data_IF_855207871879
#
_entry.id   IF_855207871879
#
_cell.length_a   1.000
_cell.length_b   1.000
_cell.length_c   1.000
_cell.angle_alpha   90.00
_cell.angle_beta   90.00
_cell.angle_gamma   90.00
#
_symmetry.space_group_name_H-M   'P 1'
#
loop_
_entity.id
_entity.type
_entity.pdbx_description
1 polymer ?
#
# COMPACT_ATOMS: atom_id res chain seq x y z
N UNK A 1 3.34 -1.15 29.15
CA UNK A 1 2.53 -1.37 30.52
C UNK A 1 3.37 -2.83 29.95
N UNK A 2 3.76 -4.03 30.86
CA UNK A 2 3.84 -5.19 30.96
C UNK A 2 2.30 -5.80 30.51
N UNK A 3 2.33 -7.34 29.73
CA UNK A 3 1.05 -7.78 29.11
C UNK A 3 0.72 -8.34 30.28
N UNK A 4 -0.60 -8.58 31.07
CA UNK A 4 -0.90 -9.28 31.61
C UNK A 4 -0.86 -10.87 31.34
N UNK A 5 -0.59 -11.36 31.50
CA UNK A 5 -0.53 -12.94 30.72
C UNK A 5 -1.26 -13.84 32.01
N UNK A 6 -1.82 -13.19 32.86
CA UNK A 6 -2.95 -14.36 33.79
C UNK A 6 -3.97 -14.46 32.54
N UNK A 7 -4.52 -16.13 33.16
CA UNK A 7 -5.63 -16.24 32.35
C UNK A 7 -6.59 -15.63 32.85
N UNK A 8 -7.31 -14.97 32.11
CA UNK A 8 -8.76 -14.50 32.55
C UNK A 8 -9.80 -15.39 32.39
N UNK A 9 -9.90 -15.95 33.79
CA UNK A 9 -11.15 -16.81 33.93
C UNK A 9 -12.31 -15.77 33.85
N UNK A 10 -13.43 -16.70 33.43
CA UNK A 10 -14.83 -16.43 32.87
C UNK A 10 -15.71 -16.06 33.71
N UNK A 11 -16.32 -15.04 33.48
CA UNK A 11 -17.32 -14.61 34.91
C UNK A 11 -18.29 -16.15 34.47
N UNK A 12 -19.02 -16.76 35.48
CA UNK A 12 -19.62 -17.43 35.83
C UNK A 12 -21.48 -17.15 36.45
N UNK A 13 -21.10 -15.55 36.04
CA UNK A 13 -22.53 -15.11 35.99
C UNK A 13 -22.99 -15.09 34.86
N UNK A 14 -24.57 -14.96 34.33
CA UNK A 14 -24.74 -14.66 32.84
C UNK A 14 -24.89 -12.93 32.70
N UNK A 15 -23.81 -12.25 32.45
CA UNK A 15 -24.03 -10.62 32.54
C UNK A 15 -24.40 -10.01 30.90
N UNK A 16 -25.31 -10.90 29.80
CA UNK A 16 -25.87 -10.46 29.11
C UNK A 16 -24.77 -10.25 27.89
N UNK A 17 -23.72 -10.03 27.87
CA UNK A 17 -23.05 -9.43 27.66
C UNK A 17 -21.64 -10.66 26.66
N UNK A 18 -21.38 -9.98 25.44
CA UNK A 18 -20.20 -11.35 24.63
C UNK A 18 -18.67 -10.37 24.98
N UNK A 19 -17.92 -11.27 25.25
CA UNK A 19 -16.35 -10.84 25.50
C UNK A 19 -15.96 -9.83 23.68
N UNK A 20 -16.04 -10.20 23.00
CA UNK A 20 -16.32 -10.17 22.11
C UNK A 20 -16.77 -8.48 21.56
N UNK A 21 -16.40 -7.48 20.98
CA UNK A 21 -17.15 -6.44 21.01
C UNK A 21 -17.99 -6.38 19.57
N UNK A 22 -18.82 -6.05 19.85
CA UNK A 22 -19.98 -5.94 19.15
C UNK A 22 -20.07 -5.36 18.08
N UNK A 23 -19.49 -4.34 17.72
CA UNK A 23 -19.81 -3.06 17.03
C UNK A 23 -18.03 -3.30 15.79
N UNK A 24 -17.40 -4.27 15.91
CA UNK A 24 -16.87 -4.79 15.15
C UNK A 24 -17.10 -6.26 14.84
N UNK A 25 -18.03 -6.93 15.17
CA UNK A 25 -18.33 -8.00 14.72
C UNK A 25 -19.30 -7.66 13.67
N UNK A 26 -20.04 -6.38 13.67
CA UNK A 26 -21.21 -5.84 12.67
C UNK A 26 -20.67 -5.47 11.36
N UNK A 27 -19.64 -4.79 11.42
CA UNK A 27 -18.77 -4.28 10.43
C UNK A 27 -18.05 -5.46 9.81
N UNK A 28 -17.78 -6.71 10.42
CA UNK A 28 -17.34 -7.97 9.48
C UNK A 28 -18.10 -8.49 8.88
N UNK A 29 -19.43 -8.71 9.76
CA UNK A 29 -20.62 -9.09 8.93
C UNK A 29 -21.43 -8.08 7.89
N UNK A 30 -20.84 -6.87 7.64
CA UNK A 30 -21.23 -5.81 6.41
C UNK A 30 -20.15 -5.93 5.62
N UNK A 31 -18.95 -6.82 5.54
CA UNK A 31 -18.11 -7.14 4.46
C UNK A 31 -18.31 -8.05 3.41
N UNK A 32 -19.71 -8.64 3.82
CA UNK A 32 -20.28 -9.92 2.83
C UNK A 32 -21.45 -9.34 2.26
N UNK A 33 -21.02 -9.47 0.64
CA UNK A 33 -22.10 -8.65 0.18
C UNK A 33 -23.82 -9.86 0.07
N UNK A 34 -23.12 -10.83 0.33
CA UNK A 34 -24.71 -11.59 0.77
C UNK A 34 -25.41 -11.90 1.54
N UNK A 35 -25.04 -10.71 2.61
CA UNK A 35 -25.80 -10.33 3.84
C UNK A 35 -26.49 -8.66 3.96
N UNK A 36 -27.51 -8.85 3.22
CA UNK A 36 -28.68 -7.65 2.86
C UNK A 36 -28.62 -7.01 4.52
N UNK A 37 -28.84 -7.63 5.36
CA UNK A 37 -29.59 -7.39 6.84
C UNK A 37 -29.37 -8.21 7.88
N UNK A 38 -28.54 -8.06 9.17
CA UNK A 38 -28.40 -8.48 9.87
C UNK A 38 -28.71 -7.75 11.32
N UNK A 39 -30.21 -8.40 11.91
CA UNK A 39 -30.76 -7.86 13.55
C UNK A 39 -29.44 -8.06 14.46
N UNK A 40 -29.84 -6.91 15.61
CA UNK A 40 -29.29 -6.83 16.58
C UNK A 40 -28.67 -8.26 17.40
N UNK A 41 -30.11 -9.02 17.69
CA UNK A 41 -30.21 -9.70 18.38
C UNK A 41 -29.47 -11.24 17.53
N UNK A 42 -29.33 -11.19 16.24
CA UNK A 42 -28.49 -12.37 15.62
C UNK A 42 -26.81 -12.10 15.62
N UNK A 43 -26.62 -10.70 15.54
CA UNK A 43 -24.61 -10.46 15.66
C UNK A 43 -24.68 -10.74 17.21
N UNK A 44 -25.82 -10.50 18.35
CA UNK A 44 -25.07 -11.02 19.54
C UNK A 44 -25.20 -12.67 19.24
N UNK A 45 -26.01 -13.33 18.77
CA UNK A 45 -25.76 -14.73 18.76
C UNK A 45 -24.69 -15.15 18.23
N UNK A 46 -24.32 -14.77 17.09
CA UNK A 46 -23.14 -14.53 15.87
C UNK A 46 -21.80 -14.81 17.46
N UNK A 47 -21.70 -13.40 17.83
CA UNK A 47 -20.83 -12.98 18.59
C UNK A 47 -20.16 -14.02 20.18
N UNK A 48 -21.54 -14.54 20.18
CA UNK A 48 -21.17 -15.67 21.53
C UNK A 48 -20.89 -16.87 20.55
N UNK A 49 -21.52 -17.65 19.80
CA UNK A 49 -21.43 -18.59 18.71
C UNK A 49 -20.00 -18.97 18.27
N UNK A 50 -19.02 -17.30 18.22
CA UNK A 50 -17.72 -17.29 17.65
C UNK A 50 -16.88 -17.29 19.55
N UNK A 51 -17.40 -16.63 20.15
CA UNK A 51 -16.50 -17.38 21.26
C UNK A 51 -16.34 -18.82 21.79
N UNK A 52 -17.56 -19.53 21.42
CA UNK A 52 -17.85 -20.68 21.28
C UNK A 52 -16.96 -21.65 20.60
N UNK A 53 -16.81 -21.15 19.16
CA UNK A 53 -15.90 -21.65 17.97
C UNK A 53 -14.77 -21.47 18.14
N UNK A 54 -14.12 -20.69 18.75
CA UNK A 54 -12.65 -20.10 18.95
C UNK A 54 -12.48 -21.16 20.27
N UNK A 55 -13.21 -21.46 21.26
CA UNK A 55 -12.48 -22.53 22.27
C UNK A 55 -12.56 -23.48 21.96
N UNK A 56 -13.19 -24.13 20.82
CA UNK A 56 -13.72 -24.98 20.43
C UNK A 56 -12.05 -25.55 19.80
N UNK A 57 -11.78 -24.60 18.69
CA UNK A 57 -10.70 -24.71 18.15
C UNK A 57 -9.43 -24.79 18.55
N UNK A 58 -9.88 -23.68 19.52
CA UNK A 58 -8.01 -23.77 20.68
C UNK A 58 -7.79 -25.28 21.60
N UNK A 59 -8.98 -25.57 22.19
CA UNK A 59 -9.09 -26.98 22.93
C UNK A 59 -8.67 -27.94 21.86
N UNK A 60 -9.23 -28.00 20.77
CA UNK A 60 -9.01 -29.40 20.03
C UNK A 60 -7.64 -29.10 19.48
N UNK A 61 -6.83 -27.86 19.22
CA UNK A 61 -5.47 -27.69 18.83
C UNK A 61 -4.41 -28.20 20.28
N UNK A 62 -4.94 -27.84 21.22
CA UNK A 62 -4.20 -28.20 22.52
C UNK A 62 -4.21 -29.27 22.96
N UNK A 63 -5.17 -29.97 22.75
CA UNK A 63 -5.55 -31.41 22.50
C UNK A 63 -4.27 -32.03 21.87
N UNK A 64 -3.99 -31.54 20.80
CA UNK A 64 -2.69 -32.11 19.41
C UNK A 64 -1.40 -31.30 20.11
N UNK A 65 -1.27 -30.41 20.84
CA UNK A 65 -0.04 -29.94 21.58
C UNK A 65 0.34 -30.56 22.60
N UNK A 66 -0.85 -31.46 22.98
CA UNK A 66 -0.20 -31.91 24.69
C UNK A 66 0.03 -33.86 23.88
N UNK A 67 -1.02 -34.24 23.00
CA UNK A 67 -0.57 -35.52 22.12
C UNK A 67 0.77 -35.12 21.62
N UNK A 68 1.83 -34.62 21.59
CA UNK A 68 3.16 -34.97 20.68
C UNK A 68 4.11 -35.27 21.76
N UNK A 69 5.04 -35.96 21.37
CA UNK A 69 5.68 -36.85 22.40
C UNK A 69 6.94 -35.61 23.49
N UNK A 70 6.54 -34.72 23.48
CA UNK A 70 7.07 -33.52 23.93
C UNK A 70 5.85 -32.10 24.20
N UNK A 71 4.90 -32.59 25.66
CA UNK A 71 3.96 -31.36 25.44
C UNK A 71 4.49 -29.75 25.39
N UNK A 72 3.95 -29.00 24.87
CA UNK A 72 4.00 -27.93 24.29
C UNK A 72 3.16 -27.25 25.48
N UNK A 73 3.48 -25.82 26.43
CA UNK A 73 2.80 -24.72 26.97
C UNK A 73 2.31 -24.16 25.90
N UNK A 74 2.63 -23.76 24.50
CA UNK A 74 2.71 -23.18 23.38
C UNK A 74 2.07 -23.43 22.29
N UNK A 75 1.01 -23.23 22.09
CA UNK A 75 0.11 -23.45 20.99
C UNK A 75 1.33 -22.83 19.46
N UNK A 76 1.32 -23.68 18.71
CA UNK A 76 1.86 -23.30 17.20
C UNK A 76 1.18 -23.31 15.96
N UNK A 77 1.10 -22.92 15.51
CA UNK A 77 -0.28 -23.13 14.00
C UNK A 77 0.46 -24.51 13.71
N UNK A 78 0.93 -25.51 13.19
CA UNK A 78 1.17 -26.88 12.98
C UNK A 78 0.33 -27.21 13.87
N UNK A 79 -0.13 -27.09 15.47
CA UNK A 79 -0.99 -27.95 16.03
C UNK A 79 -2.41 -27.67 15.50
N UNK A 80 -2.81 -26.06 15.46
CA UNK A 80 -4.19 -25.50 14.15
C UNK A 80 -4.20 -26.53 13.45
N UNK A 81 -3.30 -26.09 11.99
CA UNK A 81 -3.48 -27.20 11.24
C UNK A 81 -3.91 -28.59 11.43
N UNK A 82 -2.85 -29.47 11.82
CA UNK A 82 -3.18 -30.76 12.34
C UNK A 82 -4.46 -30.82 12.83
N UNK A 83 -5.06 -30.06 14.37
CA UNK A 83 -6.64 -30.20 14.29
C UNK A 83 -7.68 -29.84 13.65
N UNK A 84 -7.09 -29.31 12.64
CA UNK A 84 -8.19 -28.88 11.56
C UNK A 84 -8.45 -29.89 10.46
N UNK A 85 -7.11 -30.57 9.97
CA UNK A 85 -7.47 -32.14 9.33
C UNK A 85 -7.63 -32.93 10.51
N UNK A 86 -7.87 -33.76 11.64
CA UNK A 86 -7.99 -34.54 12.49
C UNK A 86 -9.34 -34.64 12.68
N UNK A 87 -10.41 -33.76 12.38
CA UNK A 87 -11.45 -33.24 13.01
C UNK A 87 -12.92 -32.82 11.78
N UNK A 88 -13.52 -33.41 11.11
CA UNK A 88 -14.25 -33.01 10.05
C UNK A 88 -15.37 -31.87 10.47
N UNK A 89 -15.82 -31.80 11.22
CA UNK A 89 -15.95 -30.68 11.92
C UNK A 89 -15.65 -29.19 11.60
N UNK A 90 -14.42 -29.38 11.28
CA UNK A 90 -13.45 -28.19 11.25
C UNK A 90 -13.18 -28.59 9.65
N UNK A 91 -13.32 -29.40 8.86
CA UNK A 91 -12.92 -29.63 7.23
C UNK A 91 -12.77 -28.34 6.26
N UNK A 92 -14.08 -27.62 6.61
CA UNK A 92 -14.56 -25.93 6.23
C UNK A 92 -13.53 -25.15 6.64
N UNK A 93 -12.28 -24.91 7.72
CA UNK A 93 -11.27 -23.89 8.04
C UNK A 93 -10.09 -24.73 6.69
N UNK A 94 -10.34 -26.22 6.01
CA UNK A 94 -8.79 -26.49 5.13
C UNK A 94 -8.67 -25.61 4.47
N UNK A 95 -9.36 -24.67 3.70
CA UNK A 95 -8.70 -23.78 2.83
C UNK A 95 -8.12 -22.70 3.23
N UNK A 96 -8.45 -22.05 4.62
CA UNK A 96 -8.35 -21.42 5.10
C UNK A 96 -7.22 -21.51 5.76
N UNK A 97 -6.49 -22.49 6.36
CA UNK A 97 -5.92 -23.18 7.33
C UNK A 97 -4.96 -24.22 6.84
N UNK A 98 -3.85 -24.34 5.51
CA UNK A 98 -3.39 -25.36 4.95
C UNK A 98 -2.61 -26.18 5.81
N UNK A 99 -2.20 -27.25 5.36
CA UNK A 99 -0.92 -27.94 6.52
C UNK A 99 -0.13 -27.30 6.51
N UNK A 100 1.01 -27.42 6.61
CA UNK A 100 2.54 -26.67 6.65
C UNK A 100 3.12 -27.99 5.55
N UNK A 101 3.19 -27.20 4.53
CA UNK A 101 4.19 -28.34 3.90
C UNK A 101 5.47 -27.44 3.69
N UNK A 102 6.87 -28.58 3.22
CA UNK A 102 8.16 -28.18 2.92
C UNK A 102 8.15 -27.59 1.82
N UNK A 103 8.83 -26.14 1.42
CA UNK A 103 9.22 -25.84 -0.20
C UNK A 103 9.85 -26.76 -1.21
N UNK A 104 10.27 -27.39 -0.34
CA UNK A 104 11.49 -29.00 -1.34
C UNK A 104 9.92 -29.75 -1.58
N UNK A 105 8.78 -30.59 -0.76
CA UNK A 105 7.91 -30.94 -1.05
C UNK A 105 6.79 -30.35 -1.91
N UNK A 106 6.18 -29.21 -1.75
CA UNK A 106 5.21 -28.58 -2.42
C UNK A 106 6.18 -28.29 -4.39
N UNK A 107 7.49 -27.94 -4.36
CA UNK A 107 8.12 -28.29 -5.65
C UNK A 107 7.91 -29.57 -5.94
N UNK A 108 8.28 -31.02 -5.18
CA UNK A 108 8.05 -31.70 -5.97
C UNK A 108 6.78 -32.17 -6.30
N UNK A 109 5.94 -32.13 -5.83
CA UNK A 109 4.52 -32.28 -5.90
C UNK A 109 3.78 -31.50 -6.98
N UNK A 110 4.43 -30.59 -7.32
CA UNK A 110 3.94 -29.69 -8.86
C UNK A 110 4.38 -29.97 -9.73
N UNK A 111 5.55 -30.12 -9.46
CA UNK A 111 6.54 -31.13 -10.47
C UNK A 111 5.82 -32.35 -10.92
N UNK A 112 5.17 -33.21 -9.57
CA UNK A 112 4.39 -34.19 -10.21
C UNK A 112 3.19 -34.46 -10.94
N UNK A 113 2.43 -33.43 -10.36
CA UNK A 113 1.11 -32.86 -11.34
C UNK A 113 1.14 -32.51 -12.31
N UNK A 114 2.10 -31.43 -12.65
CA UNK A 114 2.28 -31.06 -13.96
C UNK A 114 2.54 -32.05 -14.86
N UNK A 115 3.54 -33.40 -14.14
CA UNK A 115 3.62 -34.59 -15.01
C UNK A 115 2.69 -35.68 -15.13
N UNK A 116 1.85 -35.52 -14.25
CA UNK A 116 0.42 -36.11 -14.22
C UNK A 116 -0.31 -35.61 -15.78
N UNK A 117 -0.77 -34.64 -15.22
CA UNK A 117 -1.32 -33.93 -16.71
C UNK A 117 -0.35 -33.86 -17.88
N UNK A 118 0.45 -33.64 -17.89
CA UNK A 118 1.41 -34.26 -19.58
C UNK A 118 1.53 -35.62 -19.42
N UNK A 119 0.85 -36.86 -18.61
CA UNK A 119 0.74 -38.04 -19.23
C UNK A 119 -0.32 -38.27 -19.45
N UNK A 120 -1.65 -37.12 -18.70
CA UNK A 120 -3.30 -37.80 -18.82
C UNK A 120 -3.29 -37.36 -20.70
N UNK A 121 -2.68 -36.22 -20.92
CA UNK A 121 -2.77 -35.69 -22.40
C UNK A 121 -2.56 -36.38 -23.44
N UNK A 122 -1.88 -37.84 -23.04
CA UNK A 122 -1.15 -38.23 -24.23
C UNK A 122 -1.57 -40.03 -23.93
N UNK A 123 -2.73 -40.17 -23.64
CA UNK A 123 -3.29 -41.86 -23.39
C UNK A 123 -4.75 -41.68 -24.00
N UNK A 124 -5.34 -41.23 -25.11
CA UNK A 124 -6.47 -41.15 -25.11
C UNK A 124 -6.56 -41.73 -27.23
N UNK A 125 -6.26 -42.78 -27.77
CA UNK A 125 -6.49 -43.32 -28.46
C UNK A 125 -7.06 -45.06 -28.67
N UNK A 126 -8.09 -45.71 -29.15
CA UNK A 126 -8.38 -46.99 -28.65
C UNK A 126 -9.80 -47.21 -28.12
N UNK A 127 -10.65 -46.82 -28.92
CA UNK A 127 -11.91 -47.32 -29.07
C UNK A 127 -12.89 -48.85 -28.63
N UNK A 128 -13.59 -49.07 -27.79
CA UNK A 128 -14.59 -49.78 -28.09
C UNK A 128 -14.96 -50.52 -26.97
N UNK A 129 -16.54 -50.64 -26.73
CA UNK A 129 -17.80 -50.85 -25.86
C UNK A 129 -17.35 -50.99 -24.35
N UNK A 130 -18.50 -50.57 -23.70
CA UNK A 130 -19.84 -50.77 -23.55
C UNK A 130 -20.68 -49.88 -22.72
N UNK A 131 -21.62 -48.83 -22.74
CA UNK A 131 -22.44 -48.41 -21.72
C UNK A 131 -23.32 -49.42 -21.09
N UNK A 132 -24.24 -48.35 -19.84
CA UNK A 132 -25.58 -48.39 -19.81
C UNK A 132 -24.96 -46.61 -18.68
N UNK A 133 -26.03 -46.10 -19.70
CA UNK A 133 -27.46 -45.50 -19.79
C UNK A 133 -28.05 -44.99 -18.31
N UNK A 134 -28.19 -43.39 -17.98
CA UNK A 134 -28.91 -42.34 -18.57
C UNK A 134 -29.24 -40.77 -17.72
N UNK A 135 -29.12 -39.78 -17.98
CA UNK A 135 -29.97 -38.58 -19.28
C UNK A 135 -29.66 -37.79 -18.91
N UNK A 136 -28.70 -36.90 -19.75
CA UNK A 136 -30.20 -35.92 -20.53
C UNK A 136 -30.72 -34.65 -19.98
N UNK A 137 -29.68 -33.41 -20.53
CA UNK A 137 -30.60 -31.80 -20.73
C UNK A 137 -29.28 -31.49 -21.70
N UNK A 138 -29.98 -30.67 -22.61
CA UNK A 138 -29.19 -30.28 -24.13
C UNK A 138 -29.09 -28.58 -24.21
N UNK A 139 -28.95 -27.89 -25.05
CA UNK A 139 -28.11 -26.75 -24.88
C UNK A 139 -28.40 -25.43 -25.57
N UNK A 140 -27.53 -23.93 -25.16
CA UNK A 140 -27.49 -23.36 -25.94
C UNK A 140 -26.65 -22.39 -26.26
N UNK A 141 -26.05 -22.19 -27.21
CA UNK A 141 -24.95 -21.08 -27.74
C UNK A 141 -23.68 -20.45 -26.54
N UNK A 142 -22.62 -20.74 -27.62
CA UNK A 142 -21.48 -20.01 -26.74
C UNK A 142 -21.15 -18.27 -27.72
N UNK A 143 -20.42 -17.76 -26.42
CA UNK A 143 -20.22 -16.40 -26.33
C UNK A 143 -19.02 -16.13 -27.91
N UNK A 144 -18.26 -15.24 -28.27
CA UNK A 144 -17.80 -15.07 -29.35
C UNK A 144 -16.09 -15.01 -29.42
N UNK A 145 -15.22 -15.43 -30.07
CA UNK A 145 -14.02 -15.56 -29.79
C UNK A 145 -13.11 -13.97 -29.72
N UNK A 146 -12.13 -14.08 -28.99
CA UNK A 146 -11.00 -12.84 -28.51
C UNK A 146 -10.55 -12.73 -30.07
N UNK A 147 -9.81 -11.93 -30.93
CA UNK A 147 -9.04 -11.43 -31.48
C UNK A 147 -7.48 -12.02 -31.35
N UNK A 148 -6.52 -12.71 -32.32
CA UNK A 148 -5.29 -13.05 -32.06
C UNK A 148 -4.40 -11.53 -32.12
N UNK A 149 -3.66 -11.53 -31.22
CA UNK A 149 -2.41 -10.66 -31.14
C UNK A 149 -1.56 -10.57 -32.46
N UNK A 150 -1.32 -9.12 -32.73
CA UNK A 150 -0.73 -9.45 -34.09
C UNK A 150 0.84 -8.95 -33.75
N UNK A 151 1.73 -9.10 -34.83
CA UNK A 151 3.18 -9.48 -34.54
C UNK A 151 4.02 -8.21 -34.85
N UNK A 152 5.00 -8.03 -34.12
CA UNK A 152 6.53 -6.99 -34.26
C UNK A 152 6.29 -6.09 -35.16
N UNK A 153 6.16 -4.90 -34.40
CA UNK A 153 6.80 -3.56 -35.30
C UNK A 153 8.10 -3.00 -34.91
N UNK A 154 8.81 -2.59 -35.75
CA UNK A 154 9.92 -1.98 -35.21
C UNK A 154 9.68 -0.44 -34.37
N UNK A 155 10.34 -0.10 -33.46
CA UNK A 155 10.80 1.11 -32.73
C UNK A 155 12.03 1.82 -34.04
N UNK A 156 11.13 2.58 -34.74
CA UNK A 156 12.18 3.61 -35.66
C UNK A 156 11.86 5.25 -34.87
N UNK A 157 12.85 5.44 -34.54
CA UNK A 157 13.76 7.11 -33.35
C UNK A 157 12.79 7.85 -34.74
N UNK A 158 12.01 8.86 -34.60
CA UNK A 158 11.98 9.95 -34.91
C UNK A 158 12.49 11.34 -33.97
N UNK A 159 13.28 12.62 -34.50
CA UNK A 159 13.73 13.09 -34.28
C UNK A 159 12.51 14.54 -33.30
N UNK A 160 13.54 14.87 -32.61
CA UNK A 160 13.55 16.05 -31.91
C UNK A 160 13.36 17.22 -32.63
N UNK A 161 12.24 18.44 -32.80
CA UNK A 161 12.18 19.65 -33.42
C UNK A 161 12.87 20.52 -32.82
N UNK A 162 14.43 20.98 -33.74
CA UNK A 162 14.86 22.10 -33.38
C UNK A 162 14.39 23.46 -34.33
N UNK A 163 14.31 24.44 -33.48
CA UNK A 163 14.15 25.61 -33.71
C UNK A 163 14.22 26.50 -32.19
N UNK A 164 15.94 27.23 -32.96
CA UNK A 164 15.58 28.68 -32.39
C UNK A 164 15.49 29.16 -31.10
N UNK A 165 16.34 30.08 -30.60
CA UNK A 165 17.61 30.95 -30.46
C UNK A 165 17.39 32.01 -30.13
N UNK A 166 17.19 32.27 -28.29
CA UNK A 166 17.35 34.02 -27.74
C UNK A 166 17.08 33.28 -26.11
N UNK A 167 18.16 33.88 -25.73
CA UNK A 167 19.11 34.85 -25.81
C UNK A 167 20.62 34.66 -25.37
N UNK A 168 21.39 35.26 -26.07
CA UNK A 168 22.86 35.57 -25.68
C UNK A 168 23.46 36.70 -24.36
N UNK A 169 24.47 36.76 -23.71
CA UNK A 169 25.11 37.01 -23.25
C UNK A 169 24.15 37.93 -21.88
N UNK A 170 24.51 37.86 -20.96
CA UNK A 170 25.21 38.48 -19.33
C UNK A 170 26.09 37.51 -18.46
N UNK A 171 27.24 38.06 -18.38
CA UNK A 171 27.74 38.53 -16.50
C UNK A 171 28.52 37.01 -16.25
N UNK A 172 29.94 36.90 -16.85
CA UNK A 172 31.08 36.71 -15.89
C UNK A 172 31.12 37.44 -14.45
N UNK A 173 31.24 37.37 -13.92
CA UNK A 173 32.14 37.74 -12.83
C UNK A 173 31.81 37.46 -11.10
N UNK A 174 32.63 36.77 -10.66
CA UNK A 174 32.93 36.41 -8.75
C UNK A 174 33.89 35.70 -8.36
N UNK A 175 35.15 35.67 -8.33
CA UNK A 175 35.50 36.27 -7.75
C UNK A 175 35.87 35.36 -6.23
N UNK A 176 36.69 34.87 -5.56
CA UNK A 176 37.67 33.79 -4.75
C UNK A 176 37.92 34.71 -3.38
N UNK A 177 37.38 33.96 -2.30
CA UNK A 177 38.08 34.80 -1.43
C UNK A 177 39.34 34.29 -0.48
N UNK A 178 40.32 34.53 -0.46
CA UNK A 178 41.35 34.26 0.05
C UNK A 178 40.79 34.04 1.36
N UNK A 179 42.40 33.25 2.30
CA UNK A 179 41.89 32.88 3.70
C UNK A 179 42.43 34.18 4.53
N UNK A 180 41.77 33.81 5.78
CA UNK A 180 42.14 34.67 6.88
C UNK A 180 42.52 33.55 8.39
N UNK A 181 43.40 33.56 8.81
CA UNK A 181 43.46 32.59 10.02
C UNK A 181 42.67 33.36 10.78
N UNK A 182 42.43 32.33 11.91
CA UNK A 182 42.46 31.98 13.09
C UNK A 182 42.46 31.13 13.59
N UNK A 183 42.31 31.38 15.48
CA UNK A 183 43.24 30.15 15.79
C UNK A 183 42.21 29.42 17.41
N UNK A 184 42.85 28.09 17.62
CA UNK A 184 42.97 27.06 18.81
C UNK A 184 41.54 26.36 18.97
N UNK A 185 41.34 25.07 19.36
CA UNK A 185 41.11 24.31 20.32
C UNK A 185 40.10 24.25 20.92
N UNK A 186 39.29 23.37 20.52
CA UNK A 186 39.14 21.63 20.98
C UNK A 186 38.97 20.50 20.83
N UNK A 187 39.41 19.62 20.17
CA UNK A 187 39.19 18.29 19.79
C UNK A 187 39.37 16.95 21.13
N UNK A 188 38.64 16.03 21.33
CA UNK A 188 39.13 15.52 22.20
C UNK A 188 39.82 13.83 21.24
N UNK A 189 40.98 13.03 21.84
CA UNK A 189 41.14 12.47 21.27
C UNK A 189 40.20 10.74 21.97
N UNK A 190 40.03 10.52 20.54
CA UNK A 190 39.63 8.97 20.26
C UNK A 190 40.64 7.79 21.15
N UNK A 191 40.13 6.75 21.99
CA UNK A 191 41.13 6.21 22.44
C UNK A 191 42.10 4.80 21.76
N UNK A 192 43.45 4.66 21.74
CA UNK A 192 44.15 3.89 20.75
C UNK A 192 43.65 2.25 21.90
N UNK A 193 43.26 1.31 21.08
CA UNK A 193 42.88 -0.03 21.86
C UNK A 193 44.82 -1.06 21.71
N UNK A 194 44.35 -1.50 22.55
CA UNK A 194 46.43 -1.95 22.41
C UNK A 194 45.82 -3.30 21.59
N UNK A 195 46.86 -3.87 20.99
CA UNK A 195 47.04 -4.86 20.44
C UNK A 195 48.43 -5.52 21.12
N UNK A 196 48.29 -7.12 21.94
CA UNK A 196 49.00 -7.74 22.39
C UNK A 196 50.53 -8.08 21.96
N UNK A 197 51.58 -8.10 22.57
CA UNK A 197 52.46 -8.44 22.31
C UNK A 197 52.97 -9.99 22.39
N UNK A 198 52.74 -10.65 20.98
CA UNK A 198 53.21 -12.06 20.47
C UNK A 198 54.64 -12.34 20.33
N UNK A 199 55.24 -12.48 21.39
CA UNK A 199 56.63 -13.23 21.25
C UNK A 199 56.95 -14.20 20.32
N UNK A 200 57.51 -14.10 19.14
CA UNK A 200 57.81 -14.76 17.90
C UNK A 200 58.90 -16.06 18.53
N UNK A 201 58.27 -17.13 19.28
CA UNK A 201 59.14 -18.59 19.44
C UNK A 201 60.07 -18.70 18.52
N UNK A 202 61.02 -18.57 18.03
CA UNK A 202 61.86 -19.13 16.66
C UNK A 202 61.93 -20.59 16.49
N UNK A 203 61.06 -21.39 15.78
CA UNK A 203 61.06 -22.91 15.60
C UNK A 203 61.96 -22.87 14.38
N UNK A 204 62.93 -23.17 14.54
CA UNK A 204 64.03 -23.86 13.62
C UNK A 204 63.96 -24.83 13.15
N UNK A 205 62.82 -24.56 11.46
CA UNK A 205 62.74 -25.36 10.51
C UNK A 205 63.75 -26.02 9.99
N UNK A 206 64.32 -26.97 9.45
CA UNK A 206 65.70 -27.05 8.53
C UNK A 206 64.75 -27.15 7.09
N UNK A 207 65.62 -26.33 6.34
CA UNK A 207 66.05 -26.60 5.02
C UNK A 207 65.46 -28.14 4.44
N UNK A 208 64.04 -27.83 3.43
CA UNK A 208 64.25 -28.22 2.32
C UNK A 208 63.79 -27.70 1.17
N UNK A 209 64.65 -28.24 -0.03
CA UNK A 209 64.59 -27.00 -0.98
C UNK A 209 63.21 -26.75 -2.10
N UNK A 210 62.76 -25.64 -1.91
CA UNK A 210 61.80 -25.62 -3.41
C UNK A 210 62.25 -24.34 -3.78
N UNK A 211 62.50 -24.50 -5.57
CA UNK A 211 63.42 -23.40 -5.87
C UNK A 211 62.12 -22.33 -6.42
N UNK A 212 62.00 -21.00 -5.42
CA UNK A 212 61.35 -19.87 -5.49
C UNK A 212 62.08 -19.01 -6.36
N UNK A 213 62.33 -19.17 -7.80
CA UNK A 213 63.39 -17.94 -8.32
C UNK A 213 62.51 -16.25 -7.64
N UNK A 214 62.40 -15.56 -6.87
CA UNK A 214 62.66 -13.73 -6.31
C UNK A 214 62.65 -13.58 -7.53
N UNK A 215 61.16 -12.83 -8.48
CA UNK A 215 62.07 -11.57 -9.32
C UNK A 215 62.42 -9.95 -9.18
N UNK A 216 63.09 -10.41 -7.54
CA UNK A 216 64.27 -9.14 -7.16
C UNK A 216 65.90 -9.69 -7.35
N UNK A 217 65.96 -9.19 -8.81
CA UNK A 217 67.47 -8.92 -9.17
C UNK A 217 68.55 -8.45 -7.52
N UNK A 218 68.58 -9.31 -6.65
CA UNK A 218 69.93 -8.98 -5.45
C UNK A 218 70.50 -9.18 -6.60
N UNK A 219 71.74 -8.91 -7.01
CA UNK A 219 73.01 -8.78 -7.30
C UNK A 219 73.97 -9.30 -5.92
N UNK A 220 74.57 -10.20 -5.73
CA UNK A 220 75.63 -10.51 -4.75
C UNK A 220 76.57 -9.58 -4.91
N UNK A 221 76.59 -9.35 -3.81
CA UNK A 221 77.69 -7.58 -3.57
C UNK A 221 77.33 -6.64 -4.00
N UNK A 222 77.20 -5.63 -2.63
CA UNK A 222 76.60 -4.32 -2.86
C UNK A 222 75.07 -4.16 -1.74
N UNK A 223 74.87 -3.02 -1.37
CA UNK A 223 74.11 -3.08 -0.40
C UNK A 223 72.95 -2.72 -1.06
N UNK A 224 71.48 -3.23 -0.50
CA UNK A 224 70.19 -2.98 -0.32
C UNK A 224 69.78 -1.42 -0.86
N UNK A 225 69.69 -1.06 -2.35
CA UNK A 225 69.54 0.27 -2.37
C UNK A 225 68.49 0.39 -2.27
N UNK A 226 67.21 0.76 -1.94
CA UNK A 226 66.09 0.83 -1.37
C UNK A 226 65.56 1.91 -2.10
N UNK A 227 66.36 2.62 -2.77
CA UNK A 227 66.08 3.45 -4.10
C UNK A 227 65.82 3.30 -5.60
N UNK A 228 66.23 2.02 -6.15
CA UNK A 228 65.62 1.59 -7.17
C UNK A 228 63.88 0.84 -7.43
N UNK A 229 63.29 1.88 -7.73
CA UNK A 229 62.10 1.46 -7.83
C UNK A 229 61.82 0.32 -9.16
N UNK A 230 61.23 -0.73 -9.11
CA UNK A 230 60.80 -1.89 -9.70
C UNK A 230 60.19 -1.25 -10.97
N UNK A 231 60.71 -1.96 -12.35
CA UNK A 231 60.04 -1.56 -13.37
C UNK A 231 58.49 -1.57 -13.49
N UNK A 232 57.48 -0.92 -13.68
CA UNK A 232 56.28 -0.57 -13.84
C UNK A 232 55.64 -0.92 -15.05
N UNK A 233 56.36 -1.03 -15.95
CA UNK A 233 56.46 -0.32 -17.77
C UNK A 233 55.07 -1.45 -18.13
N UNK A 234 55.15 -2.80 -18.05
CA UNK A 234 53.68 -3.35 -18.34
C UNK A 234 52.33 -3.09 -17.44
N UNK A 235 52.09 -1.97 -16.52
CA UNK A 235 51.19 -1.00 -16.30
C UNK A 235 50.54 -0.52 -16.11
N UNK A 236 52.11 0.65 -16.62
CA UNK A 236 51.69 2.31 -17.36
C UNK A 236 50.76 2.45 -18.47
N UNK A 237 49.95 2.77 -18.23
CA UNK A 237 49.39 3.34 -19.55
C UNK A 237 49.88 4.26 -20.68
N UNK A 238 49.91 3.88 -21.86
CA UNK A 238 50.51 4.32 -22.73
C UNK A 238 49.79 5.98 -23.28
N UNK A 239 48.59 6.02 -22.95
CA UNK A 239 47.83 7.63 -23.21
C UNK A 239 48.00 8.53 -22.10
N UNK A 240 48.06 9.29 -22.72
CA UNK A 240 48.65 11.04 -21.81
C UNK A 240 47.53 10.87 -20.74
N UNK A 241 48.12 11.53 -19.41
CA UNK A 241 47.14 11.29 -18.31
C UNK A 241 45.87 12.10 -17.72
N UNK A 242 45.62 13.03 -19.02
CA UNK A 242 44.38 13.96 -18.99
C UNK A 242 43.78 12.71 -19.38
N UNK A 243 43.49 12.34 -20.52
CA UNK A 243 42.75 11.28 -21.20
C UNK A 243 42.26 9.86 -20.36
N UNK A 244 43.02 9.78 -19.33
CA UNK A 244 43.06 8.31 -18.87
C UNK A 244 41.59 8.76 -17.68
N UNK A 245 42.24 10.36 -17.18
CA UNK A 245 41.60 10.90 -16.03
C UNK A 245 40.25 11.30 -16.74
N UNK A 246 40.01 11.82 -17.64
CA UNK A 246 38.85 11.86 -18.16
C UNK A 246 38.12 10.61 -18.82
N UNK A 247 38.63 9.11 -18.97
CA UNK A 247 37.90 8.30 -19.04
C UNK A 247 37.55 7.40 -17.95
N UNK A 248 38.56 7.79 -16.70
CA UNK A 248 38.34 7.34 -15.52
C UNK A 248 36.46 8.08 -14.65
N UNK A 249 36.86 9.13 -14.94
CA UNK A 249 35.52 10.45 -14.51
C UNK A 249 34.87 9.85 -15.13
N UNK A 250 34.90 9.42 -16.54
CA UNK A 250 33.42 9.13 -17.29
C UNK A 250 32.86 7.78 -16.87
N UNK A 251 33.30 6.74 -16.62
CA UNK A 251 33.14 5.37 -15.93
C UNK A 251 32.46 5.58 -14.81
N UNK A 252 32.87 6.32 -13.94
CA UNK A 252 32.72 6.85 -12.76
C UNK A 252 31.15 7.59 -12.49
N UNK A 253 31.58 8.57 -13.76
CA UNK A 253 30.80 9.29 -13.94
C UNK A 253 28.95 9.03 -14.29
N UNK A 254 29.03 7.92 -15.13
CA UNK A 254 28.35 7.10 -15.75
C UNK A 254 27.62 6.42 -15.12
N UNK A 255 28.05 5.34 -14.36
CA UNK A 255 27.94 4.14 -13.49
C UNK A 255 27.17 5.12 -11.88
N UNK A 256 27.70 6.22 -11.82
CA UNK A 256 26.83 7.39 -10.44
C UNK A 256 25.59 7.55 -11.03
N UNK A 257 25.43 7.63 -12.10
CA UNK A 257 24.53 8.28 -12.82
C UNK A 257 23.34 7.20 -13.09
N UNK A 258 23.26 6.21 -13.45
CA UNK A 258 22.44 5.08 -13.37
C UNK A 258 21.95 4.32 -12.08
N UNK A 259 23.26 4.56 -11.21
CA UNK A 259 22.52 4.19 -10.02
C UNK A 259 22.10 5.60 -9.32
N UNK A 260 21.41 6.39 -9.14
CA UNK A 260 21.28 7.64 -8.73
C UNK A 260 19.24 7.34 -9.36
N UNK A 261 19.60 7.34 -10.78
CA UNK A 261 18.21 6.70 -11.63
C UNK A 261 17.89 5.71 -10.28
N UNK A 262 18.35 4.52 -10.63
CA UNK A 262 18.04 3.33 -10.23
C UNK A 262 17.21 3.41 -8.52
N UNK A 263 18.36 4.52 -7.29
CA UNK A 263 17.84 5.16 -6.30
C UNK A 263 16.43 5.37 -6.28
N UNK A 264 16.93 6.62 -7.60
CA UNK A 264 15.15 7.16 -7.51
C UNK A 264 14.11 6.00 -7.80
N UNK A 265 14.44 5.48 -8.75
CA UNK A 265 12.97 4.77 -9.15
C UNK A 265 12.48 3.71 -7.90
N UNK A 266 13.59 2.90 -7.20
CA UNK A 266 13.41 2.38 -6.12
C UNK A 266 12.46 3.50 -5.00
N UNK A 267 12.82 4.54 -4.87
CA UNK A 267 12.32 5.37 -3.58
C UNK A 267 11.02 5.78 -3.64
N UNK A 268 10.75 6.31 -5.36
CA UNK A 268 9.50 6.48 -6.03
C UNK A 268 8.61 5.20 -5.94
N UNK A 269 8.63 3.69 -5.89
CA UNK A 269 8.28 2.86 -5.98
C UNK A 269 7.47 2.50 -4.84
N UNK A 270 8.20 2.90 -3.66
CA UNK A 270 7.68 3.05 -1.94
C UNK A 270 7.12 3.71 -1.83
N UNK A 271 6.94 5.24 -2.25
CA UNK A 271 6.83 5.90 -2.10
C UNK A 271 5.07 6.16 -3.07
N UNK A 272 4.93 5.35 -4.32
CA UNK A 272 3.86 5.45 -4.60
C UNK A 272 3.06 3.95 -3.77
N UNK A 273 3.51 3.20 -3.44
CA UNK A 273 2.87 2.03 -3.06
C UNK A 273 2.25 2.40 -1.04
N UNK A 274 2.60 3.61 -1.18
CA UNK A 274 2.53 4.00 -0.08
C UNK A 274 1.60 5.85 0.07
N UNK A 275 1.10 5.56 -1.02
CA UNK A 275 -0.01 6.81 -1.86
C UNK A 275 -1.19 5.73 -2.34
N UNK A 276 -2.26 6.60 -2.49
CA UNK A 276 -3.39 6.16 -2.65
C UNK A 276 -3.74 4.98 -3.85
N UNK A 277 -4.56 3.36 -3.63
CA UNK A 277 -4.49 2.86 -4.00
C UNK A 277 -5.24 3.22 -5.73
N UNK A 278 -5.20 2.04 -6.63
CA UNK A 278 -6.26 2.31 -7.85
C UNK A 278 -7.85 2.37 -7.34
N UNK A 279 -8.17 1.60 -6.74
CA UNK A 279 -10.25 1.22 -6.16
C UNK A 279 -10.00 2.60 -5.43
N UNK A 280 -8.87 3.46 -4.85
CA UNK A 280 -9.79 4.74 -3.71
C UNK A 280 -9.96 5.39 -5.07
N UNK A 281 -9.16 5.79 -6.14
CA UNK A 281 -9.09 6.20 -7.65
C UNK A 281 -10.19 6.01 -8.21
N UNK A 282 -10.64 4.53 -8.39
CA UNK A 282 -11.67 4.09 -8.81
C UNK A 282 -13.11 4.84 -8.37
N UNK A 283 -13.26 4.94 -7.26
CA UNK A 283 -13.88 5.70 -6.34
C UNK A 283 -14.18 7.36 -6.32
N UNK A 284 -13.45 7.74 -7.70
CA UNK A 284 -12.85 9.50 -7.83
C UNK A 284 -14.82 9.77 -8.41
N UNK A 285 -15.44 8.90 -8.94
CA UNK A 285 -16.99 9.61 -9.29
C UNK A 285 -17.44 8.18 -8.64
N UNK A 286 -18.89 9.09 -8.16
CA UNK A 286 -20.33 8.54 -7.96
C UNK A 286 -21.31 8.73 -9.01
N UNK A 287 -22.18 7.80 -9.72
CA UNK A 287 -23.62 8.45 -10.33
C UNK A 287 -24.31 8.24 -9.28
N UNK A 288 -25.10 9.22 -9.01
CA UNK A 288 -26.82 9.50 -8.44
C UNK A 288 -27.51 9.46 -9.29
N UNK A 289 -28.58 8.20 -9.23
CA UNK A 289 -30.10 8.57 -9.69
C UNK A 289 -31.25 9.58 -9.06
N UNK A 290 -31.31 10.81 -9.70
CA UNK A 290 -31.94 11.67 -9.45
C UNK A 290 -33.51 11.67 -8.77
N UNK A 291 -33.77 10.81 -10.05
CA UNK A 291 -35.65 10.03 -9.89
C UNK A 291 -35.94 10.03 -8.73
N UNK A 292 -34.97 9.04 -8.06
CA UNK A 292 -35.06 8.49 -6.42
C UNK A 292 -34.90 9.40 -5.56
N UNK A 293 -34.77 10.70 -5.51
CA UNK A 293 -34.92 11.69 -4.81
C UNK A 293 -36.23 12.52 -5.13
N UNK A 294 -37.34 12.80 -3.96
CA UNK A 294 -38.42 13.63 -3.41
C UNK A 294 -37.99 14.89 -3.02
N UNK A 295 -38.89 15.73 -3.70
CA UNK A 295 -38.90 17.37 -3.54
C UNK A 295 -38.57 17.68 -1.73
N UNK A 296 -37.69 18.36 -1.12
CA UNK A 296 -38.20 18.46 0.34
C UNK A 296 -37.18 17.44 0.75
N UNK A 297 -36.79 16.76 0.43
CA UNK A 297 -35.51 15.64 1.25
C UNK A 297 -34.03 15.51 1.11
N UNK A 298 -33.48 15.54 1.87
CA UNK A 298 -32.32 15.48 2.12
C UNK A 298 -31.25 13.90 1.91
N UNK A 299 -30.65 13.63 0.67
CA UNK A 299 -30.32 12.37 0.96
C UNK A 299 -28.22 12.25 1.16
N UNK A 300 -28.21 11.33 1.72
CA UNK A 300 -26.47 11.78 2.43
C UNK A 300 -25.58 10.18 1.63
N UNK A 301 -24.70 10.64 0.51
CA UNK A 301 -24.09 9.55 -0.23
C UNK A 301 -23.08 9.55 0.54
N UNK A 302 -21.70 8.60 0.20
CA UNK A 302 -20.28 8.69 0.69
C UNK A 302 -19.94 8.66 -0.79
N UNK A 303 -18.68 9.62 -0.58
CA UNK A 303 -17.45 10.04 -2.10
C UNK A 303 -16.48 10.13 -1.35
N UNK A 304 -15.13 9.61 -1.97
CA UNK A 304 -13.59 9.48 -1.56
C UNK A 304 -13.81 9.61 -0.42
N UNK A 305 -14.92 8.84 0.60
CA UNK A 305 -14.50 9.12 2.13
C UNK A 305 -15.77 9.91 2.71
N UNK A 306 -15.63 11.12 2.54
CA UNK A 306 -16.38 11.92 2.51
C UNK A 306 -18.30 11.84 2.49
N UNK A 307 -18.93 12.51 3.02
CA UNK A 307 -20.73 12.34 3.27
C UNK A 307 -20.88 13.57 2.08
N UNK A 308 -21.50 13.32 1.12
CA UNK A 308 -21.94 14.60 0.12
C UNK A 308 -23.56 14.51 0.75
N UNK A 309 -24.39 16.11 1.02
CA UNK A 309 -25.47 16.01 0.78
C UNK A 309 -26.21 16.48 -0.45
N UNK A 310 -27.12 15.75 -1.05
CA UNK A 310 -27.77 16.28 -1.96
C UNK A 310 -29.25 16.57 -1.69
N UNK A 311 -29.79 17.37 -1.98
CA UNK A 311 -31.23 18.16 -1.43
C UNK A 311 -31.86 18.39 -2.70
N UNK A 312 -33.04 17.92 -2.81
CA UNK A 312 -33.80 18.02 -3.99
C UNK A 312 -34.48 19.69 -3.12
N UNK A 313 -34.72 20.88 -3.52
CA UNK A 313 -35.09 22.13 -3.18
C UNK A 313 -36.57 22.82 -3.59
N UNK A 314 -37.06 22.73 -2.65
CA UNK A 314 -38.52 23.08 -2.83
C UNK A 314 -38.35 24.64 -3.42
N UNK A 315 -39.37 25.35 -4.42
CA UNK A 315 -39.36 26.82 -4.79
C UNK A 315 -39.11 27.68 -4.05
N UNK A 316 -39.88 27.62 -2.62
CA UNK A 316 -39.77 28.38 -1.28
C UNK A 316 -38.36 28.46 -0.68
N UNK A 317 -37.55 27.20 -0.60
CA UNK A 317 -36.50 27.17 -0.31
C UNK A 317 -35.25 27.93 -1.44
N UNK A 318 -35.55 27.68 -2.60
CA UNK A 318 -35.13 28.39 -3.05
C UNK A 318 -34.39 30.20 -3.54
N UNK A 319 -35.97 30.71 -2.63
CA UNK A 319 -36.29 32.04 -2.52
C UNK A 319 -35.98 32.40 -1.78
N UNK A 320 -35.66 31.34 0.18
CA UNK A 320 -35.09 31.89 1.11
C UNK A 320 -33.66 31.61 0.55
N UNK A 321 -32.73 31.26 0.43
CA UNK A 321 -31.31 31.19 0.07
C UNK A 321 -31.02 32.52 -0.91
N UNK A 322 -31.97 32.91 -1.67
CA UNK A 322 -31.84 34.02 -2.97
C UNK A 322 -31.98 35.28 -2.05
N UNK A 323 -32.72 35.46 -1.36
CA UNK A 323 -32.91 36.85 -0.76
C UNK A 323 -32.24 37.10 0.69
N UNK A 324 -31.55 35.99 1.13
CA UNK A 324 -30.32 36.75 1.88
C UNK A 324 -29.54 37.41 1.57
N UNK A 325 -29.43 38.62 2.58
CA UNK A 325 -28.45 39.65 2.13
C UNK A 325 -27.44 39.35 2.36
N UNK A 326 -26.32 39.18 1.27
CA UNK A 326 -24.77 38.79 1.32
C UNK A 326 -23.80 39.32 1.81
N UNK A 327 -24.48 40.82 2.59
CA UNK A 327 -23.15 41.11 3.29
C UNK A 327 -23.39 40.72 4.98
N UNK A 328 -24.09 40.22 5.18
CA UNK A 328 -24.61 39.48 6.63
C UNK A 328 -23.50 38.35 6.68
N UNK A 329 -23.13 37.73 5.64
CA UNK A 329 -22.82 36.32 5.33
C UNK A 329 -21.07 36.62 6.06
N UNK A 330 -20.56 36.03 6.81
CA UNK A 330 -18.92 35.67 6.96
C UNK A 330 -18.42 35.37 5.97
N UNK A 331 -18.72 34.52 5.03
CA UNK A 331 -18.41 34.02 3.28
C UNK A 331 -18.97 34.52 2.53
N UNK A 332 -19.15 35.78 2.09
CA UNK A 332 -20.04 36.16 0.81
C UNK A 332 -19.89 35.54 0.16
N UNK A 333 -21.18 34.69 -0.47
CA UNK A 333 -21.54 33.83 -1.97
C UNK A 333 -22.86 33.69 -2.25
N UNK A 334 -23.39 34.05 -3.19
CA UNK A 334 -24.49 34.13 -4.05
C UNK A 334 -25.11 32.35 -3.94
N UNK A 335 -25.89 32.26 -4.09
CA UNK A 335 -27.04 30.62 -4.43
C UNK A 335 -26.33 30.26 -5.93
N UNK A 336 -26.42 31.11 -6.65
CA UNK A 336 -25.82 30.75 -8.35
C UNK A 336 -24.64 30.54 -8.33
N UNK A 337 -23.58 31.05 -7.37
CA UNK A 337 -22.31 30.24 -7.62
C UNK A 337 -22.03 29.24 -6.92
N UNK A 338 -23.21 28.36 -6.00
CA UNK A 338 -22.74 27.24 -5.48
C UNK A 338 -23.35 25.99 -6.21
N UNK A 339 -24.84 26.86 -6.86
CA UNK A 339 -25.67 25.57 -7.76
C UNK A 339 -25.70 26.05 -9.33
N UNK A 340 -25.35 24.76 -9.87
CA UNK A 340 -25.56 24.81 -11.68
C UNK A 340 -27.19 24.81 -11.68
N UNK A 341 -27.90 24.43 -11.13
CA UNK A 341 -29.37 24.09 -11.38
C UNK A 341 -30.00 24.17 -10.02
N UNK A 342 -30.77 25.82 -9.94
CA UNK A 342 -31.44 25.95 -8.10
C UNK A 342 -32.50 25.07 -7.47
N UNK A 343 -32.78 23.72 -8.49
CA UNK A 343 -33.40 22.48 -7.68
C UNK A 343 -32.30 21.62 -6.92
N UNK A 344 -31.24 21.70 -7.17
CA UNK A 344 -30.70 20.99 -6.66
C UNK A 344 -29.33 20.93 -6.39
N UNK A 345 -29.07 20.92 -5.18
CA UNK A 345 -28.41 21.73 -3.94
C UNK A 345 -27.15 20.13 -4.22
N UNK A 346 -26.11 20.43 -4.55
CA UNK A 346 -25.07 19.39 -4.23
C UNK A 346 -23.54 20.12 -3.65
N UNK A 347 -23.46 19.21 -2.33
CA UNK A 347 -22.47 19.91 -1.15
C UNK A 347 -21.59 18.86 -0.39
N UNK A 348 -20.71 18.95 -0.05
CA UNK A 348 -20.08 17.87 0.89
C UNK A 348 -20.03 18.31 2.39
N UNK A 349 -20.52 17.22 3.22
CA UNK A 349 -21.43 16.98 4.47
C UNK A 349 -20.16 17.56 5.59
N UNK A 350 -19.08 18.25 5.03
CA UNK A 350 -17.48 18.06 6.18
C UNK A 350 -17.66 19.55 6.48
N UNK A 351 -18.18 19.76 8.07
CA UNK A 351 -18.04 21.29 8.26
C UNK A 351 -16.78 21.55 8.75
N UNK A 352 -16.72 22.68 7.86
CA UNK A 352 -15.40 23.48 7.73
C UNK A 352 -14.56 23.85 8.98
N UNK A 353 -15.09 23.83 9.90
CA UNK A 353 -14.49 23.86 11.68
C UNK A 353 -13.13 22.65 11.72
N UNK A 354 -13.68 21.49 11.90
CA UNK A 354 -12.86 20.74 12.03
C UNK A 354 -13.48 19.30 11.14
N UNK A 355 -14.10 19.25 10.50
CA UNK A 355 -15.06 18.00 9.64
C UNK A 355 -15.54 17.14 10.24
N UNK A 356 -16.23 17.77 11.25
CA UNK A 356 -17.63 16.57 12.23
C UNK A 356 -18.80 16.86 10.96
N UNK A 357 -19.76 16.20 10.50
CA UNK A 357 -20.62 15.68 9.86
C UNK A 357 -21.95 16.52 10.38
N UNK A 358 -22.71 17.95 9.39
CA UNK A 358 -23.92 18.27 10.36
C UNK A 358 -24.83 18.09 9.65
N UNK A 359 -26.35 17.60 11.12
CA UNK A 359 -27.24 17.38 10.49
C UNK A 359 -28.28 17.99 9.92
N UNK A 360 -28.99 17.29 8.52
CA UNK A 360 -29.93 18.36 7.65
C UNK A 360 -31.59 18.53 8.82
N UNK A 361 -31.88 19.52 8.13
CA UNK A 361 -33.28 19.80 8.69
C UNK A 361 -32.99 20.81 9.94
N UNK A 362 -31.61 21.01 10.42
CA UNK A 362 -31.69 21.55 11.99
C UNK A 362 -30.81 22.80 11.99
N UNK A 363 -31.02 23.54 13.07
CA UNK A 363 -30.50 24.85 13.71
C UNK A 363 -31.63 25.89 12.88
N UNK A 364 -30.84 27.30 13.66
CA UNK A 364 -31.76 27.82 13.86
C UNK A 364 -32.40 28.83 12.38
N UNK A 365 -31.58 28.17 10.73
CA UNK A 365 -31.81 28.65 9.52
C UNK A 365 -32.07 27.87 8.73
N UNK A 366 -32.87 26.57 9.02
CA UNK A 366 -33.60 25.68 8.19
C UNK A 366 -32.77 24.86 7.67
N UNK A 367 -31.14 24.73 6.96
CA UNK A 367 -30.44 23.94 6.86
C UNK A 367 -29.87 23.11 7.22
N UNK A 368 -28.95 23.12 8.40
CA UNK A 368 -27.73 22.19 8.62
C UNK A 368 -27.47 22.67 10.15
N UNK A 369 -27.21 21.95 11.08
CA UNK A 369 -26.38 22.39 12.55
C UNK A 369 -25.12 21.34 12.64
N UNK A 370 -24.17 21.65 12.81
CA UNK A 370 -23.11 20.61 13.46
C UNK A 370 -22.79 20.96 14.95
N UNK A 371 -23.27 19.96 15.54
CA UNK A 371 -23.53 19.68 16.98
C UNK A 371 -21.76 19.41 17.74
N UNK A 372 -20.76 19.48 16.99
CA UNK A 372 -19.51 19.67 17.56
C UNK A 372 -19.09 20.86 18.29
N UNK A 373 -19.17 22.40 17.84
CA UNK A 373 -19.34 23.42 18.59
C UNK A 373 -20.29 24.51 17.79
N UNK A 374 -21.60 23.82 17.43
CA UNK A 374 -22.77 24.40 17.23
C UNK A 374 -22.30 25.46 16.15
N UNK A 375 -22.06 24.81 14.89
CA UNK A 375 -21.72 25.94 13.94
C UNK A 375 -23.40 25.98 12.97
N UNK A 376 -23.89 26.75 12.77
CA UNK A 376 -25.15 26.71 12.06
C UNK A 376 -24.89 27.37 10.73
N UNK A 377 -25.70 26.32 9.31
CA UNK A 377 -25.68 27.28 8.17
C UNK A 377 -26.97 26.86 7.96
N UNK A 378 -27.47 27.67 6.29
CA UNK A 378 -28.46 28.02 5.84
C UNK A 378 -29.08 27.02 4.52
N UNK A 379 -30.20 27.05 3.92
CA UNK A 379 -30.92 26.21 3.04
C UNK A 379 -29.67 26.09 2.10
N UNK A 380 -28.75 26.69 1.41
CA UNK A 380 -27.72 26.98 0.44
C UNK A 380 -26.27 26.28 0.93
N UNK A 381 -26.41 25.81 2.57
CA UNK A 381 -25.02 25.37 3.17
C UNK A 381 -23.92 26.78 3.43
N UNK A 382 -24.22 28.05 4.13
CA UNK A 382 -23.55 28.58 4.06
C UNK A 382 -23.73 28.98 5.32
N UNK A 383 -22.08 29.93 5.81
CA UNK A 383 -21.90 29.72 7.48
C UNK A 383 -22.80 30.47 7.93
N UNK A 384 -24.00 30.59 8.98
CA UNK A 384 -24.40 32.24 9.58
C UNK A 384 -24.12 32.18 10.97
N UNK A 385 -23.76 30.76 11.86
CA UNK A 385 -23.36 31.09 13.17
C UNK A 385 -22.30 30.11 13.59
N UNK A 386 -21.48 30.23 14.83
CA UNK A 386 -20.56 29.50 15.37
C UNK A 386 -19.44 29.81 14.62
N UNK A 387 -18.33 28.54 15.12
CA UNK A 387 -16.61 29.18 14.80
C UNK A 387 -16.23 28.31 13.46
N UNK A 388 -16.95 28.06 12.69
CA UNK A 388 -16.57 27.39 11.19
C UNK A 388 -16.28 29.06 10.32
N UNK A 389 -15.39 29.08 9.65
CA UNK A 389 -14.80 30.00 9.14
C UNK A 389 -15.52 30.26 7.77
N UNK A 390 -16.07 29.06 7.25
CA UNK A 390 -16.37 28.97 5.59
C UNK A 390 -17.39 28.28 5.19
N UNK A 391 -18.30 28.48 4.08
CA UNK A 391 -19.42 27.70 3.53
C UNK A 391 -18.86 26.26 3.29
N UNK A 392 -20.11 25.68 3.20
CA UNK A 392 -19.70 23.93 2.92
C UNK A 392 -19.57 24.40 1.73
N UNK A 393 -18.24 23.29 1.16
CA UNK A 393 -17.56 23.19 -0.09
C UNK A 393 -18.22 22.43 -0.73
N UNK A 394 -18.90 22.59 -2.01
CA UNK A 394 -19.41 22.54 -3.10
C UNK A 394 -18.12 21.51 -4.15
N UNK A 395 -18.76 20.27 -3.83
CA UNK A 395 -17.98 19.35 -5.29
C UNK A 395 -17.93 19.72 -6.33
N UNK A 396 -17.28 19.21 -7.56
CA UNK A 396 -17.41 19.16 -8.60
C UNK A 396 -17.81 18.34 -9.25
N UNK A 397 -19.31 18.68 -9.87
CA UNK A 397 -20.20 17.69 -10.30
C UNK A 397 -20.93 17.74 -11.86
N UNK A 398 -21.40 17.40 -12.02
CA UNK A 398 -21.96 17.45 -14.04
C UNK A 398 -22.97 16.74 -13.95
N UNK A 399 -24.20 17.10 -14.89
CA UNK A 399 -25.41 16.58 -15.33
C UNK A 399 -24.93 15.95 -16.66
N UNK A 400 -24.53 14.90 -17.28
CA UNK A 400 -24.55 14.26 -18.42
C UNK A 400 -26.05 14.07 -19.29
N UNK A 401 -27.01 13.83 -17.82
CA UNK A 401 -28.52 13.36 -18.69
C UNK A 401 -29.37 13.87 -17.45
N UNK A 402 -30.44 14.28 -17.86
CA UNK A 402 -31.34 14.78 -16.62
C UNK A 402 -31.89 14.31 -15.55
N UNK A 403 -31.73 13.04 -15.48
CA UNK A 403 -31.75 12.04 -14.52
C UNK A 403 -31.02 11.39 -13.66
N UNK A 404 -29.60 11.89 -14.01
CA UNK A 404 -28.03 11.17 -13.84
C UNK A 404 -27.15 12.81 -13.81
N UNK A 405 -27.00 12.55 -11.69
CA UNK A 405 -26.15 13.18 -11.42
C UNK A 405 -24.43 12.21 -11.35
N UNK A 406 -23.48 13.04 -11.71
CA UNK A 406 -22.01 12.30 -11.34
C UNK A 406 -21.35 13.57 -10.98
N UNK A 407 -20.59 12.62 -10.10
CA UNK A 407 -19.97 13.79 -8.78
C UNK A 407 -18.55 13.32 -9.27
N UNK A 408 -17.43 13.99 -9.62
CA UNK A 408 -15.97 14.10 -9.32
C UNK A 408 -15.44 14.16 -10.83
#
# INVERSE_FOLDING_TARGET
MPYNNAPIARPDEVTGSSALPLARIKKIIGQDDDIAQCSNSAAFAISVATEEFIRYLTQRAHDVAKAERKPRRHLAYKDIATAVSRHDNLEFLSQMVPKTTTMRQLRAEKASKEKAEAKGASGANGVNGEAPISVLATPTAPDPPLSPLSPSQNLTMAPAPSSASSAVRSWTRHALPAAARSSRLNARPAASLIAPNASQRRHRASAVGSASQSTFNTAADGGVDTTKIPSFKAYRSKAAEVSNRTFQYFMVGTMGLLTAVGAKATVQDFLVNMSASADVLAQAKVEVDLSTIPEGKNVIIKWRGKPVFIRHRTADEIQEAESVDISILRDPQTDEERVKKPEWLVMLGVCTHLGCVPIGEAGDFGGWFCPCHGSHYDISGRVRRGPAPLNLEVPQYDFPEESTLVIG
#
